data_IF_014987823994
#
_entry.id   IF_014987823994
#
_cell.length_a   1.000
_cell.length_b   1.000
_cell.length_c   1.000
_cell.angle_alpha   90.00
_cell.angle_beta   90.00
_cell.angle_gamma   90.00
#
_symmetry.space_group_name_H-M   'P 1'
#
loop_
_entity.id
_entity.type
_entity.pdbx_description
1 polymer ?
#
# COMPACT_ATOMS: atom_id res chain seq x y z
N UNK A 1 -9.02 -1.75 -13.33
CA UNK A 1 -7.42 -2.35 -13.36
C UNK A 1 -7.51 -2.97 -11.30
N UNK A 2 -6.95 -4.34 -11.38
CA UNK A 2 -6.98 -4.89 -10.28
C UNK A 2 -4.86 -5.22 -9.68
N UNK A 3 -4.92 -4.86 -8.70
CA UNK A 3 -3.46 -5.44 -8.13
C UNK A 3 -3.54 -6.10 -6.91
N UNK A 4 -2.79 -6.62 -6.78
CA UNK A 4 -3.20 -8.38 -5.89
C UNK A 4 -1.64 -8.29 -5.21
N UNK A 5 -1.62 -8.39 -4.04
CA UNK A 5 -0.49 -9.11 -3.27
C UNK A 5 -0.34 -10.30 -2.63
N UNK A 6 0.45 -11.61 -3.38
CA UNK A 6 -0.52 -13.02 -2.51
C UNK A 6 1.25 -12.89 -1.75
N UNK A 7 0.95 -13.69 -1.01
CA UNK A 7 2.26 -14.60 0.10
C UNK A 7 2.46 -15.98 -0.09
N UNK A 8 3.56 -16.50 -1.02
CA UNK A 8 3.14 -18.09 -1.20
C UNK A 8 3.01 -19.17 0.12
N UNK A 9 3.06 -18.35 1.28
CA UNK A 9 2.31 -19.09 2.66
C UNK A 9 1.99 -18.05 3.55
N UNK A 10 1.28 -18.56 4.22
CA UNK A 10 1.25 -17.86 5.72
C UNK A 10 2.50 -17.52 6.58
N UNK A 11 3.51 -18.05 6.48
CA UNK A 11 4.98 -17.44 7.03
C UNK A 11 5.97 -16.78 6.09
N UNK A 12 5.39 -16.54 5.19
CA UNK A 12 6.38 -16.35 4.11
C UNK A 12 6.45 -14.68 4.34
N UNK A 13 7.36 -13.93 4.20
CA UNK A 13 7.66 -12.20 4.37
C UNK A 13 7.47 -11.90 2.54
N UNK A 14 7.66 -12.55 1.51
CA UNK A 14 7.38 -12.62 0.70
C UNK A 14 6.41 -12.44 -0.23
N UNK A 15 6.14 -11.32 -1.13
CA UNK A 15 4.88 -11.09 -2.00
C UNK A 15 4.87 -10.90 -3.25
N UNK A 16 4.46 -11.62 -4.08
CA UNK A 16 4.43 -11.77 -5.51
C UNK A 16 2.95 -10.72 -5.94
N UNK A 17 3.36 -9.81 -6.78
CA UNK A 17 2.34 -8.93 -7.26
C UNK A 17 2.22 -9.51 -8.61
N UNK A 18 0.70 -9.08 -8.78
CA UNK A 18 -0.24 -9.80 -10.26
C UNK A 18 -0.96 -8.16 -10.16
N UNK A 19 -1.00 -7.93 -11.40
CA UNK A 19 -1.67 -6.76 -12.22
C UNK A 19 -2.30 -7.56 -13.19
N UNK A 20 -3.78 -7.69 -12.82
CA UNK A 20 -4.80 -8.01 -13.67
C UNK A 20 -4.43 -9.19 -13.85
N UNK A 21 -4.11 -10.29 -12.94
CA UNK A 21 -3.79 -11.60 -12.95
C UNK A 21 -2.26 -12.05 -13.83
N UNK A 22 -1.63 -10.96 -14.07
CA UNK A 22 -0.19 -11.04 -14.88
C UNK A 22 0.89 -10.85 -13.62
N UNK A 23 1.79 -11.76 -13.35
CA UNK A 23 3.00 -11.52 -12.55
C UNK A 23 3.72 -10.17 -13.59
N UNK A 24 3.53 -9.13 -11.77
CA UNK A 24 4.07 -7.56 -12.52
C UNK A 24 5.43 -7.46 -11.28
N UNK A 25 5.51 -8.06 -9.93
CA UNK A 25 6.44 -7.55 -9.35
C UNK A 25 6.76 -8.60 -7.92
N UNK A 26 7.40 -7.86 -7.37
CA UNK A 26 7.56 -8.68 -5.71
C UNK A 26 8.29 -8.19 -5.01
N UNK A 27 7.64 -7.95 -3.75
CA UNK A 27 8.34 -6.94 -2.67
C UNK A 27 8.17 -8.25 -0.96
N UNK A 28 9.16 -8.16 -0.40
CA UNK A 28 9.70 -8.41 1.02
C UNK A 28 9.07 -7.32 2.11
N UNK A 29 7.88 -8.11 3.12
CA UNK A 29 7.05 -7.19 4.12
C UNK A 29 7.98 -7.47 5.29
N UNK A 30 9.45 -6.90 5.20
CA UNK A 30 10.47 -7.37 6.46
C UNK A 30 9.60 -6.28 7.84
N UNK A 31 9.95 -6.26 8.59
CA UNK A 31 9.44 -5.85 10.03
C UNK A 31 9.80 -4.67 10.65
N UNK A 32 11.62 -4.33 9.92
CA UNK A 32 12.64 -3.69 10.75
C UNK A 32 13.10 -2.39 9.60
N UNK A 33 12.24 -2.79 8.50
CA UNK A 33 13.01 -2.03 7.31
C UNK A 33 12.45 -0.81 7.15
N UNK A 34 13.17 0.44 7.31
CA UNK A 34 12.51 1.62 6.87
C UNK A 34 12.38 1.83 5.19
N UNK A 35 12.49 1.27 4.63
CA UNK A 35 12.46 1.24 3.42
C UNK A 35 12.01 -0.36 2.76
N UNK A 36 10.87 -0.62 1.87
CA UNK A 36 10.56 -1.58 1.23
C UNK A 36 10.71 -1.19 -0.46
N UNK A 37 11.91 -2.35 -0.78
CA UNK A 37 12.37 -2.53 -2.00
C UNK A 37 11.01 -3.41 -2.94
N UNK A 38 10.89 -2.66 -3.94
CA UNK A 38 10.05 -3.36 -5.19
C UNK A 38 10.51 -3.66 -6.27
N UNK A 39 10.50 -5.47 -6.28
CA UNK A 39 10.96 -5.41 -7.49
C UNK A 39 10.05 -5.64 -9.01
N UNK A 40 9.86 -5.08 -9.86
CA UNK A 40 9.30 -5.06 -10.76
C UNK A 40 9.41 -5.73 -12.32
N UNK A 41 9.03 -6.32 -13.16
CA UNK A 41 9.01 -7.05 -14.38
C UNK A 41 9.78 -5.46 -15.15
N UNK A 42 11.01 -6.20 -15.82
CA UNK A 42 11.84 -5.04 -16.45
C UNK A 42 12.69 -4.50 -15.87
N UNK A 43 12.74 -5.15 -14.75
CA UNK A 43 14.54 -4.91 -13.66
C UNK A 43 14.38 -3.31 -13.31
N UNK A 44 12.90 -2.83 -13.26
CA UNK A 44 12.39 -1.58 -12.37
C UNK A 44 12.01 -1.98 -10.99
N UNK A 45 12.82 -0.70 -10.04
CA UNK A 45 13.17 -1.15 -8.73
C UNK A 45 12.21 0.39 -8.09
N UNK A 46 11.57 0.19 -7.15
CA UNK A 46 10.99 1.50 -6.74
C UNK A 46 11.42 1.11 -4.74
N UNK A 47 10.92 1.59 -4.18
CA UNK A 47 11.77 2.29 -2.77
C UNK A 47 10.59 2.81 -2.13
N UNK A 48 9.74 2.45 -1.29
CA UNK A 48 8.92 3.35 -0.35
C UNK A 48 9.51 3.30 0.79
N UNK A 49 9.86 4.70 1.14
CA UNK A 49 10.76 5.20 2.36
C UNK A 49 9.18 5.52 3.44
N UNK A 50 9.58 5.32 5.22
CA UNK A 50 8.73 5.19 6.21
C UNK A 50 9.75 6.49 6.59
N UNK A 51 8.74 7.61 6.73
CA UNK A 51 9.69 8.80 7.34
C UNK A 51 8.47 9.43 8.53
N UNK A 52 9.23 10.43 9.40
CA UNK A 52 8.33 10.87 10.20
C UNK A 52 8.21 10.03 11.75
N UNK A 53 8.04 10.31 12.51
CA UNK A 53 7.54 10.10 14.21
C UNK A 53 6.63 8.79 13.72
N UNK A 54 7.03 7.56 13.91
CA UNK A 54 5.91 6.54 14.30
C UNK A 54 5.40 6.08 12.96
N UNK A 55 6.54 6.52 12.23
CA UNK A 55 6.29 6.25 10.24
C UNK A 55 4.82 6.89 9.64
N UNK A 56 4.82 8.13 10.27
CA UNK A 56 3.33 8.88 9.99
C UNK A 56 3.58 9.60 8.23
N UNK A 57 4.60 9.44 7.53
CA UNK A 57 5.11 9.78 5.95
C UNK A 57 5.49 8.39 5.75
N UNK A 58 4.82 8.54 4.37
CA UNK A 58 5.26 7.37 3.32
C UNK A 58 5.69 8.08 1.88
N UNK A 59 7.04 7.60 1.23
CA UNK A 59 7.04 8.37 0.10
C UNK A 59 7.92 7.15 -0.56
N UNK A 60 6.85 7.07 -1.91
CA UNK A 60 7.24 6.04 -3.13
C UNK A 60 8.37 6.80 -4.18
N UNK A 61 9.44 5.95 -4.35
CA UNK A 61 10.65 7.03 -5.30
C UNK A 61 10.83 5.80 -6.16
N UNK A 62 11.45 5.87 -7.32
CA UNK A 62 11.77 5.62 -8.11
C UNK A 62 13.33 5.44 -7.87
N UNK A 63 13.98 3.87 -7.76
CA UNK A 63 15.31 3.95 -7.59
C UNK A 63 16.27 4.39 -8.46
N UNK A 64 16.19 4.49 -10.21
CA UNK A 64 16.74 4.74 -10.84
C UNK A 64 17.46 5.63 -11.19
N UNK A 65 16.38 7.38 -10.50
CA UNK A 65 16.64 8.21 -10.82
C UNK A 65 16.19 9.52 -9.44
N UNK A 66 15.39 8.71 -8.36
CA UNK A 66 15.14 9.17 -7.09
C UNK A 66 14.02 9.92 -7.30
N UNK A 67 13.21 9.50 -8.36
CA UNK A 67 12.05 10.94 -8.95
C UNK A 67 11.28 10.29 -7.79
N UNK A 68 10.17 10.99 -6.94
CA UNK A 68 9.00 10.92 -6.15
C UNK A 68 7.86 10.43 -7.28
N UNK A 69 7.01 8.97 -6.35
CA UNK A 69 5.84 9.04 -7.63
C UNK A 69 4.79 8.87 -6.90
N UNK A 70 4.74 9.28 -5.28
CA UNK A 70 3.82 9.15 -4.64
C UNK A 70 4.11 9.70 -3.39
N UNK A 71 2.96 10.38 -2.67
CA UNK A 71 3.88 10.45 -1.13
C UNK A 71 1.96 10.30 -0.18
N UNK A 72 2.01 10.42 1.10
CA UNK A 72 1.30 10.23 1.99
C UNK A 72 1.37 10.89 3.21
N UNK A 73 0.65 11.96 3.86
CA UNK A 73 1.09 11.66 5.44
C UNK A 73 0.00 11.61 5.93
N UNK A 74 -0.26 11.43 7.30
CA UNK A 74 -1.01 10.88 8.17
C UNK A 74 -1.89 12.35 8.54
N UNK A 75 -3.37 12.07 8.29
CA UNK A 75 -3.58 13.68 8.65
C UNK A 75 -4.43 14.03 10.28
N UNK A 76 -3.41 12.81 10.89
CA UNK A 76 -3.72 13.54 12.20
C UNK A 76 -3.32 12.26 13.24
N UNK A 77 -3.01 12.62 14.74
CA UNK A 77 -2.88 11.55 15.30
C UNK A 77 -3.51 10.73 15.94
N UNK A 78 -5.21 11.35 15.54
CA UNK A 78 -6.02 9.99 16.12
C UNK A 78 -6.94 9.55 15.11
N UNK A 79 -6.79 10.41 13.81
CA UNK A 79 -7.37 9.42 12.52
C UNK A 79 -6.78 8.49 11.66
N UNK A 80 -7.20 7.69 11.27
CA UNK A 80 -7.44 6.36 10.57
C UNK A 80 -7.30 6.78 8.83
N UNK A 81 -6.95 8.17 8.67
CA UNK A 81 -7.29 8.65 6.90
C UNK A 81 -5.58 9.35 7.12
N UNK A 82 -5.15 8.76 5.48
CA UNK A 82 -4.17 9.13 4.84
C UNK A 82 -4.25 10.15 3.68
N UNK A 83 -3.72 11.74 3.93
CA UNK A 83 -3.63 12.79 2.52
C UNK A 83 -2.57 12.07 1.79
N UNK A 84 -3.01 11.86 0.65
CA UNK A 84 -2.30 11.32 -0.79
C UNK A 84 -1.96 12.25 -1.93
N UNK A 85 -0.63 11.79 -2.56
CA UNK A 85 -0.64 12.64 -3.49
C UNK A 85 -0.25 11.46 -4.51
N UNK A 86 -1.15 11.35 -5.66
CA UNK A 86 -0.93 10.34 -6.47
C UNK A 86 -0.49 11.11 -7.74
N UNK A 87 -0.17 10.13 -8.90
CA UNK A 87 -0.12 10.40 -10.59
C UNK A 87 -1.70 11.69 -11.07
N UNK A 88 -2.66 11.26 -10.30
CA UNK A 88 -3.84 12.13 -10.43
C UNK A 88 -3.80 13.05 -9.60
N UNK A 89 -2.85 13.69 -8.75
CA UNK A 89 -2.94 14.87 -7.51
C UNK A 89 -3.35 13.88 -6.33
N UNK A 90 -4.19 15.42 -5.58
CA UNK A 90 -4.62 15.12 -3.78
C UNK A 90 -5.54 13.81 -4.36
N UNK A 91 -5.82 13.29 -2.99
CA UNK A 91 -6.59 12.30 -2.69
C UNK A 91 -6.49 11.83 -1.18
N UNK A 92 -7.85 11.09 -0.94
CA UNK A 92 -7.39 11.06 0.79
C UNK A 92 -7.97 9.17 0.54
N UNK A 93 -6.99 8.28 1.06
CA UNK A 93 -6.96 7.12 1.94
C UNK A 93 -7.58 7.28 3.08
N UNK A 94 -9.24 6.65 3.46
CA UNK A 94 -9.70 6.29 4.36
C UNK A 94 -10.51 5.23 4.70
N UNK A 95 -10.56 4.73 6.21
CA UNK A 95 -11.19 3.74 6.25
C UNK A 95 -13.02 3.23 5.86
N UNK A 96 -12.80 1.94 5.41
CA UNK A 96 -14.50 1.54 4.85
C UNK A 96 -15.24 1.41 5.66
N UNK A 97 -14.83 1.88 6.71
CA UNK A 97 -16.14 1.69 8.19
C UNK A 97 -15.65 0.97 9.29
N UNK A 98 -16.33 1.12 10.11
CA UNK A 98 -15.94 0.68 11.67
C UNK A 98 -15.82 -1.53 11.39
N UNK A 99 -16.52 -1.95 10.85
CA UNK A 99 -16.79 -3.31 10.30
C UNK A 99 -15.71 -3.57 9.52
N UNK A 100 -15.27 -2.50 8.60
CA UNK A 100 -14.35 -3.01 7.05
C UNK A 100 -13.03 -2.98 7.83
N UNK A 101 -12.37 -3.55 7.61
CA UNK A 101 -11.07 -4.00 7.59
C UNK A 101 -10.52 -3.41 6.48
N UNK A 102 -10.79 -2.55 5.25
CA UNK A 102 -10.43 -2.13 3.76
C UNK A 102 -10.18 -0.81 3.95
N UNK A 103 -9.80 -0.48 3.27
CA UNK A 103 -9.86 1.12 2.68
C UNK A 103 -9.95 1.79 1.41
N UNK A 104 -10.76 3.06 1.50
CA UNK A 104 -11.19 3.43 0.17
C UNK A 104 -10.20 4.82 -0.19
N UNK A 105 -9.98 4.98 -1.54
CA UNK A 105 -9.05 6.53 -2.07
C UNK A 105 -10.02 7.12 -2.66
N UNK A 106 -10.15 8.20 -1.93
CA UNK A 106 -11.52 9.19 -2.44
C UNK A 106 -11.11 10.29 -2.97
N UNK A 107 -11.26 11.22 -3.94
CA UNK A 107 -11.33 12.16 -4.26
C UNK A 107 -12.74 13.11 -4.23
N UNK A 108 -13.10 14.34 -4.46
CA UNK A 108 -13.75 15.14 -4.55
C UNK A 108 -14.96 14.56 -4.32
N UNK A 109 -15.24 13.36 -2.92
CA UNK A 109 -16.68 12.62 -3.20
C UNK A 109 -16.78 11.67 -3.93
N UNK A 110 -15.81 11.50 -4.73
CA UNK A 110 -15.40 9.64 -5.55
C UNK A 110 -14.49 8.74 -4.89
N UNK A 111 -15.08 7.76 -5.14
CA UNK A 111 -14.49 6.49 -4.89
C UNK A 111 -13.79 6.60 -5.73
N UNK A 112 -11.86 6.29 -6.03
CA UNK A 112 -11.26 6.10 -7.10
C UNK A 112 -11.24 4.44 -6.83
N UNK A 113 -10.57 4.34 -5.87
CA UNK A 113 -10.35 2.73 -5.73
C UNK A 113 -10.80 1.91 -4.47
N UNK A 114 -10.81 0.50 -4.10
CA UNK A 114 -11.13 -0.15 -2.48
C UNK A 114 -9.57 -0.77 -2.74
N UNK A 115 -9.52 -0.70 -1.30
CA UNK A 115 -8.76 -2.09 -1.10
C UNK A 115 -9.13 -2.75 0.37
N UNK A 116 -9.00 -3.96 -0.18
CA UNK A 116 -9.34 -5.28 1.27
C UNK A 116 -8.01 -6.41 1.27
N UNK A 117 -8.41 -6.93 2.48
CA UNK A 117 -7.14 -7.89 2.57
C UNK A 117 -8.04 -9.14 1.47
N UNK A 118 -6.78 -9.83 1.30
CA UNK A 118 -7.46 -11.20 0.23
C UNK A 118 -6.64 -12.44 1.35
N UNK A 119 -7.05 -13.46 1.22
CA UNK A 119 -6.45 -14.62 1.54
C UNK A 119 -6.62 -14.95 3.63
N UNK A 120 -6.70 -16.10 3.69
CA UNK A 120 -6.91 -16.86 4.95
C UNK A 120 -5.92 -16.64 5.92
N UNK A 121 -4.57 -16.25 5.91
CA UNK A 121 -3.87 -16.62 7.11
C UNK A 121 -2.83 -15.74 6.35
N UNK A 122 -1.67 -14.02 6.69
CA UNK A 122 -1.51 -13.51 6.61
C UNK A 122 -1.53 -12.05 6.09
N UNK A 123 -0.91 -11.32 5.58
CA UNK A 123 -1.35 -9.91 5.19
C UNK A 123 -1.55 -9.39 3.22
N UNK A 124 -2.37 -10.74 2.85
CA UNK A 124 -2.24 -10.61 1.05
C UNK A 124 -3.46 -9.68 1.47
N UNK A 125 -3.61 -8.40 0.20
CA UNK A 125 -3.95 -7.77 -0.12
C UNK A 125 -4.92 -7.79 -1.96
N UNK A 126 -5.53 -6.76 -2.35
CA UNK A 126 -6.28 -6.23 -3.73
C UNK A 126 -6.76 -4.60 -3.38
N UNK A 127 -6.18 -4.39 -4.17
CA UNK A 127 -6.41 -2.89 -4.75
C UNK A 127 -7.23 -2.86 -6.28
N UNK A 128 -8.26 -2.42 -5.99
CA UNK A 128 -9.02 -1.98 -7.72
C UNK A 128 -9.64 -0.82 -7.60
N UNK A 129 -9.35 -0.20 -8.70
CA UNK A 129 -9.77 0.93 -9.30
C UNK A 129 -10.63 1.35 -10.00
N UNK A 130 -11.66 2.36 -10.59
CA UNK A 130 -12.30 2.39 -11.46
C UNK A 130 -11.77 2.94 -12.73
N UNK A 131 -10.08 2.59 -13.52
CA UNK A 131 -9.36 2.56 -14.27
C UNK A 131 -8.68 4.34 -14.32
N UNK A 132 -9.22 5.36 -12.96
CA UNK A 132 -8.16 6.17 -12.89
C UNK A 132 -6.49 6.34 -12.64
N UNK A 133 -6.24 5.60 -12.19
CA UNK A 133 -4.83 5.64 -11.03
C UNK A 133 -3.96 4.50 -12.15
N UNK A 134 -3.05 4.92 -11.35
CA UNK A 134 -2.03 4.58 -12.54
C UNK A 134 -1.46 3.20 -11.56
N UNK A 135 -0.45 2.27 -12.18
CA UNK A 135 0.07 0.93 -11.39
C UNK A 135 0.97 1.36 -10.17
N UNK A 136 1.49 2.29 -10.51
CA UNK A 136 2.07 2.82 -9.40
C UNK A 136 1.33 4.07 -8.29
N UNK A 137 0.42 3.88 -8.50
CA UNK A 137 -0.41 4.54 -7.41
C UNK A 137 -0.90 3.51 -7.20
N UNK A 138 -1.63 2.43 -7.16
CA UNK A 138 -2.28 0.93 -7.01
C UNK A 138 -1.20 0.40 -5.84
N UNK A 139 0.56 0.40 -6.12
CA UNK A 139 0.57 -0.32 -5.54
C UNK A 139 0.94 0.69 -4.27
N UNK A 140 1.61 2.09 -4.49
CA UNK A 140 1.60 2.81 -3.46
C UNK A 140 0.61 2.39 -2.01
N UNK A 141 -0.90 2.81 -2.53
CA UNK A 141 -1.92 2.14 -1.43
C UNK A 141 -1.48 1.03 -1.01
N UNK A 142 -1.33 0.22 -1.66
CA UNK A 142 -1.61 -1.68 -1.32
C UNK A 142 -0.53 -1.32 -0.21
N UNK A 143 1.09 -0.74 -0.53
CA UNK A 143 1.86 -1.12 0.40
C UNK A 143 1.92 0.04 1.68
N UNK A 144 0.74 0.75 1.75
CA UNK A 144 0.53 1.69 2.95
C UNK A 144 -0.43 1.01 3.88
N UNK A 145 -1.66 0.17 3.34
CA UNK A 145 -2.19 -0.83 3.48
C UNK A 145 -1.86 -1.98 4.24
N UNK A 146 -0.64 -2.29 3.52
CA UNK A 146 0.01 -3.48 4.00
C UNK A 146 0.13 -2.95 5.40
N UNK A 147 1.23 -2.61 5.26
CA UNK A 147 2.17 -1.31 6.89
C UNK A 147 1.23 -1.14 7.81
N UNK A 148 -0.28 -0.91 7.75
CA UNK A 148 -1.43 -0.66 8.30
C UNK A 148 -2.25 -2.01 9.03
N UNK A 149 -1.81 -2.91 8.16
CA UNK A 149 -2.29 -4.36 8.89
C UNK A 149 -1.39 -4.97 10.07
N UNK A 150 -0.32 -5.05 9.50
CA UNK A 150 1.14 -5.24 10.05
C UNK A 150 1.23 -4.49 11.57
N UNK A 151 0.96 -3.31 11.50
CA UNK A 151 0.95 -2.14 12.68
C UNK A 151 -0.17 -2.80 13.58
N UNK A 152 -1.03 -2.81 13.05
CA UNK A 152 -2.41 -3.06 14.00
C UNK A 152 -2.50 -4.82 14.89
N UNK A 153 -1.73 -5.67 13.84
CA UNK A 153 -1.64 -7.20 13.91
C UNK A 153 -0.32 -7.09 15.36
N UNK A 154 0.87 -6.28 15.09
CA UNK A 154 1.52 -6.03 16.37
C UNK A 154 1.18 -5.24 18.01
N UNK A 155 0.16 -4.67 17.60
CA UNK A 155 -0.57 -3.40 18.62
C UNK A 155 -1.63 -4.91 19.16
N UNK A 156 -2.30 -5.53 18.24
CA UNK A 156 -3.01 -7.36 18.93
C UNK A 156 -2.34 -8.05 19.86
N UNK A 157 -0.93 -8.00 19.37
CA UNK A 157 -0.84 -9.26 19.87
C UNK A 157 0.12 -8.97 21.27
N UNK A 158 0.85 -7.54 21.23
CA UNK A 158 0.95 -7.10 22.65
C UNK A 158 -0.16 -6.71 23.92
N UNK A 159 -1.66 -6.43 23.44
CA UNK A 159 -2.35 -6.58 24.32
C UNK A 159 -3.18 -7.47 25.35
#
# INVERSE_FOLDING_TARGET
MMLEAISPSCWSDLYVLKLDGHSWGEYRGRWFSECVDVHLTGRRRLCLDKQGWLGSRFILTDAADGRVLAEADRSGVFTSAWDVRLGIGPARLVSAGWLNTGFQVMQDDRMLAEINKTGFCGNDWAVTDDGSLQETDLLFIGLIYHTVLRRNAAAAAAS
#
